data_IF_637331607315
#
_entry.id   IF_637331607315
#
_cell.length_a   1.000
_cell.length_b   1.000
_cell.length_c   1.000
_cell.angle_alpha   90.00
_cell.angle_beta   90.00
_cell.angle_gamma   90.00
#
_symmetry.space_group_name_H-M   'P 1'
#
loop_
_entity.id
_entity.type
_entity.pdbx_description
1 polymer ?
#
# COMPACT_ATOMS: atom_id res chain seq x y z
N UNK A 1 4.91 -12.99 -6.33
CA UNK A 1 3.66 -12.88 -7.81
C UNK A 1 3.36 -11.69 -7.48
N UNK A 2 3.73 -11.31 -9.02
CA UNK A 2 3.06 -9.70 -9.25
C UNK A 2 1.99 -9.29 -9.97
N UNK A 3 1.28 -7.69 -9.76
CA UNK A 3 0.17 -7.92 -10.16
C UNK A 3 0.73 -7.28 -11.86
N UNK A 4 0.12 -7.00 -12.47
CA UNK A 4 -0.45 -6.48 -13.85
C UNK A 4 0.14 -5.56 -14.18
N UNK A 5 1.47 -5.12 -14.22
CA UNK A 5 1.81 -3.75 -15.47
C UNK A 5 2.33 -3.63 -16.32
N UNK A 6 2.33 -2.26 -16.63
CA UNK A 6 3.49 -2.37 -18.31
C UNK A 6 4.68 -2.60 -18.07
N UNK A 7 5.66 -2.81 -19.05
CA UNK A 7 6.89 -2.78 -18.78
C UNK A 7 7.97 -1.20 -17.80
N UNK A 8 7.18 -0.13 -18.69
CA UNK A 8 7.55 0.97 -17.82
C UNK A 8 7.25 1.73 -16.24
N UNK A 9 5.93 1.45 -16.01
CA UNK A 9 5.28 1.07 -14.76
C UNK A 9 6.16 -0.10 -13.86
N UNK A 10 7.20 -0.58 -14.48
CA UNK A 10 7.64 -2.08 -13.10
C UNK A 10 9.29 -1.58 -13.40
N UNK A 11 9.71 -1.27 -14.29
CA UNK A 11 11.47 -1.01 -14.33
C UNK A 11 11.16 0.89 -13.36
N UNK A 12 10.62 1.33 -13.95
CA UNK A 12 10.60 2.82 -13.68
C UNK A 12 10.27 3.08 -12.07
N UNK A 13 9.85 1.68 -11.32
CA UNK A 13 9.35 2.10 -9.95
C UNK A 13 10.63 0.94 -9.08
N UNK A 14 11.44 0.63 -9.69
CA UNK A 14 12.64 -0.77 -9.00
C UNK A 14 12.87 0.20 -7.66
N UNK A 15 13.20 1.49 -7.60
CA UNK A 15 13.71 1.91 -6.35
C UNK A 15 12.22 1.92 -5.13
N UNK A 16 11.33 2.39 -5.98
CA UNK A 16 9.92 2.09 -4.91
C UNK A 16 9.60 0.80 -4.19
N UNK A 17 9.73 -0.08 -4.91
CA UNK A 17 9.49 -1.81 -4.60
C UNK A 17 10.79 -1.67 -3.75
N UNK A 18 11.98 -1.57 -3.75
CA UNK A 18 13.22 -1.70 -2.47
C UNK A 18 12.51 -0.91 -0.96
N UNK A 19 12.02 0.14 -1.24
CA UNK A 19 11.18 0.89 -0.46
C UNK A 19 10.89 0.31 0.45
N UNK A 20 9.16 -0.37 -0.17
CA UNK A 20 8.12 -0.83 0.39
C UNK A 20 8.60 -2.57 0.84
N UNK A 21 9.80 -3.61 0.12
CA UNK A 21 10.62 -4.35 0.67
C UNK A 21 10.90 -4.48 1.92
N UNK A 22 11.20 -3.22 2.36
CA UNK A 22 11.89 -2.78 3.68
C UNK A 22 10.50 -2.41 4.81
N UNK A 23 9.17 -1.84 3.88
CA UNK A 23 8.25 -1.22 5.10
C UNK A 23 7.19 -2.25 4.96
N UNK A 24 6.99 -3.39 4.46
CA UNK A 24 6.56 -5.06 4.32
C UNK A 24 7.01 -5.57 5.58
N UNK A 25 7.96 -5.34 5.90
CA UNK A 25 9.12 -5.89 6.92
C UNK A 25 8.93 -5.44 8.33
N UNK A 26 8.56 -4.37 8.72
CA UNK A 26 7.94 -3.66 10.27
C UNK A 26 6.80 -3.95 10.47
N UNK A 27 7.32 -4.99 11.28
CA UNK A 27 6.04 -5.63 12.20
C UNK A 27 5.83 -4.95 13.72
N UNK A 28 4.55 -4.63 14.16
CA UNK A 28 4.57 -4.68 15.71
C UNK A 28 4.78 -5.70 16.88
N UNK A 29 5.27 -6.50 16.33
CA UNK A 29 5.39 -7.64 17.31
C UNK A 29 7.20 -7.77 17.05
N UNK A 30 7.38 -8.23 18.25
CA UNK A 30 9.09 -8.87 18.42
C UNK A 30 9.77 -10.24 17.48
N UNK A 31 10.94 -9.63 16.29
CA UNK A 31 10.99 -10.56 15.29
C UNK A 31 11.32 -11.80 15.98
N UNK A 32 11.20 -12.56 15.74
CA UNK A 32 11.95 -14.29 15.92
C UNK A 32 13.69 -13.92 15.48
N UNK A 33 14.50 -14.33 16.40
CA UNK A 33 15.90 -13.91 15.56
C UNK A 33 16.27 -14.14 14.56
N UNK A 34 15.95 -15.04 13.36
CA UNK A 34 16.23 -15.19 11.91
C UNK A 34 15.01 -13.88 11.37
N UNK A 35 14.41 -13.92 11.74
CA UNK A 35 13.86 -12.33 11.16
C UNK A 35 14.25 -11.22 11.49
N UNK A 36 15.32 -10.94 12.55
CA UNK A 36 15.74 -9.66 13.09
C UNK A 36 16.95 -9.55 12.07
N UNK A 37 17.96 -10.77 11.48
CA UNK A 37 18.95 -10.77 10.87
C UNK A 37 18.47 -10.12 9.09
N UNK A 38 17.03 -10.77 8.50
CA UNK A 38 16.67 -10.54 7.22
C UNK A 38 16.57 -8.64 7.54
N UNK A 39 15.81 -8.54 8.63
CA UNK A 39 15.39 -7.52 8.65
C UNK A 39 16.54 -6.15 8.85
N UNK A 40 17.12 -6.49 9.20
CA UNK A 40 18.92 -6.10 9.65
C UNK A 40 19.68 -5.87 8.00
N UNK A 41 19.39 -6.70 7.76
CA UNK A 41 19.85 -6.66 6.28
C UNK A 41 19.39 -5.66 5.53
N UNK A 42 17.92 -5.76 5.02
CA UNK A 42 16.86 -4.75 4.57
C UNK A 42 17.19 -3.07 5.30
N UNK A 43 17.33 -2.79 6.00
CA UNK A 43 17.52 -1.53 6.87
C UNK A 43 18.66 -1.22 6.66
N UNK A 44 20.02 -1.90 6.40
CA UNK A 44 21.28 -1.48 6.49
C UNK A 44 21.30 -1.28 4.48
N UNK A 45 20.47 -1.83 4.20
CA UNK A 45 20.51 -1.63 2.12
C UNK A 45 19.77 -0.59 1.92
N UNK A 46 18.64 -0.12 3.04
CA UNK A 46 18.08 1.20 3.03
C UNK A 46 18.71 2.20 3.40
N UNK A 47 19.12 2.35 4.87
CA UNK A 47 20.19 3.25 5.19
C UNK A 47 21.40 3.85 4.16
N UNK A 48 22.02 2.84 3.60
CA UNK A 48 23.12 3.09 2.29
C UNK A 48 22.78 3.79 1.10
N UNK A 49 21.20 3.22 0.79
CA UNK A 49 20.69 3.90 -0.59
C UNK A 49 19.91 5.54 -0.52
N UNK A 50 19.20 5.24 0.47
CA UNK A 50 18.17 6.01 0.48
C UNK A 50 18.04 6.76 1.97
N UNK A 51 19.38 7.42 2.58
CA UNK A 51 19.24 7.99 3.86
C UNK A 51 18.26 9.02 4.30
N UNK A 52 18.27 9.87 3.49
CA UNK A 52 16.75 11.06 3.31
C UNK A 52 15.66 10.35 3.60
N UNK A 53 15.28 9.11 3.33
CA UNK A 53 13.77 8.50 3.78
C UNK A 53 13.66 8.70 5.03
N UNK A 54 14.75 8.08 5.98
CA UNK A 54 14.93 7.96 6.87
C UNK A 54 14.49 8.85 8.21
N UNK A 55 15.07 10.67 7.70
CA UNK A 55 15.32 11.68 8.51
C UNK A 55 14.16 12.00 8.76
N UNK A 56 12.83 11.39 8.89
CA UNK A 56 11.82 11.41 9.67
C UNK A 56 11.35 10.41 10.26
N UNK A 57 11.57 8.87 10.51
CA UNK A 57 11.37 7.63 10.60
C UNK A 57 11.45 8.10 12.16
N UNK A 58 10.79 8.05 12.78
CA UNK A 58 10.06 8.43 14.34
C UNK A 58 9.95 6.73 14.75
N UNK A 59 11.04 6.09 15.42
CA UNK A 59 11.13 4.98 16.09
C UNK A 59 10.21 5.46 17.12
N UNK A 60 8.80 5.31 17.27
CA UNK A 60 7.92 5.39 18.48
C UNK A 60 8.44 4.14 19.37
N UNK A 61 9.34 4.15 20.94
CA UNK A 61 9.64 3.43 21.63
C UNK A 61 8.34 3.40 22.57
N UNK A 62 7.44 4.04 22.26
CA UNK A 62 6.37 3.81 23.46
C UNK A 62 5.75 2.49 23.15
N UNK A 63 5.79 1.41 24.33
CA UNK A 63 5.30 0.13 24.05
C UNK A 63 3.84 -0.25 23.29
N UNK A 64 3.12 -0.26 22.83
CA UNK A 64 1.64 -1.16 22.31
C UNK A 64 1.39 -2.46 22.51
N UNK A 65 -0.25 -2.59 23.11
CA UNK A 65 -0.06 -3.66 23.02
C UNK A 65 -1.06 -4.11 21.63
N UNK A 66 -0.62 -5.18 20.93
CA UNK A 66 -0.89 -5.78 20.09
C UNK A 66 -1.19 -7.22 19.88
N UNK A 67 -2.40 -7.37 19.64
CA UNK A 67 -2.78 -9.05 19.96
C UNK A 67 -2.18 -9.48 21.47
N UNK A 68 -2.43 -9.06 22.33
CA UNK A 68 -2.04 -9.44 23.39
C UNK A 68 -0.83 -9.60 23.91
N UNK A 69 0.10 -8.90 23.23
CA UNK A 69 1.18 -8.83 23.60
C UNK A 69 1.86 -7.49 23.03
N UNK A 70 3.29 -7.21 24.47
CA UNK A 70 3.77 -5.93 24.66
C UNK A 70 4.68 -5.90 23.13
N UNK A 71 4.24 -4.87 22.42
CA UNK A 71 5.37 -4.25 20.66
C UNK A 71 5.65 -2.70 20.59
N UNK A 72 6.76 -2.96 20.03
CA UNK A 72 6.94 -1.80 19.58
C UNK A 72 6.67 -1.20 17.96
N UNK A 73 6.10 0.25 17.76
CA UNK A 73 5.53 0.28 16.90
C UNK A 73 6.17 1.99 16.39
N UNK A 74 6.99 0.95 15.18
CA UNK A 74 7.55 2.46 14.09
C UNK A 74 6.09 3.20 13.77
N UNK A 75 6.50 4.51 14.27
CA UNK A 75 5.70 5.74 13.26
C UNK A 75 6.22 6.50 12.35
N UNK A 76 5.88 6.35 11.29
CA UNK A 76 6.40 7.10 9.88
C UNK A 76 5.49 8.24 9.63
N UNK A 77 6.23 9.16 10.66
CA UNK A 77 5.43 10.89 10.45
C UNK A 77 4.90 11.08 8.93
N UNK A 78 3.71 11.94 8.59
CA UNK A 78 3.00 12.03 7.29
C UNK A 78 3.89 12.67 6.02
N UNK A 79 4.64 13.65 6.86
CA UNK A 79 5.29 14.55 6.05
C UNK A 79 6.41 14.06 5.81
N UNK A 80 7.25 12.53 5.76
CA UNK A 80 8.37 11.82 5.49
C UNK A 80 8.06 11.91 3.93
N UNK A 81 9.25 12.04 3.74
CA UNK A 81 9.40 11.37 1.70
C UNK A 81 9.23 10.12 1.74
N UNK A 82 9.18 9.06 3.19
CA UNK A 82 8.58 8.03 2.59
C UNK A 82 7.17 7.80 2.13
N UNK A 83 6.21 8.88 3.23
CA UNK A 83 4.53 8.88 3.09
C UNK A 83 4.97 9.24 1.42
N UNK A 84 5.26 9.83 0.73
CA UNK A 84 5.37 10.59 -0.64
C UNK A 84 5.31 8.90 -1.78
N UNK A 85 6.02 8.31 -0.98
CA UNK A 85 6.93 6.97 -2.10
C UNK A 85 5.47 6.06 -2.02
N UNK A 86 4.92 5.63 -0.58
CA UNK A 86 3.56 5.02 -0.06
C UNK A 86 2.59 5.15 -0.40
N UNK A 87 2.57 6.52 -0.87
CA UNK A 87 1.27 6.51 -1.76
C UNK A 87 1.25 6.65 -3.00
N UNK A 88 2.83 7.18 -3.77
CA UNK A 88 2.30 6.33 -5.56
C UNK A 88 2.77 5.22 -5.38
N UNK A 89 2.87 4.17 -4.27
CA UNK A 89 2.83 2.63 -4.56
C UNK A 89 1.45 2.32 -4.18
N UNK A 90 0.81 3.07 -3.54
CA UNK A 90 -0.53 2.71 -3.00
C UNK A 90 -1.33 3.11 -4.10
N UNK A 91 -1.40 4.08 -5.06
CA UNK A 91 -1.80 4.39 -6.62
C UNK A 91 -1.91 3.50 -7.88
N UNK A 92 -0.35 3.20 -7.61
CA UNK A 92 0.13 2.05 -8.66
C UNK A 92 -1.05 0.96 -8.56
N UNK A 93 -0.66 0.88 -7.21
CA UNK A 93 -1.22 -0.64 -6.85
C UNK A 93 -2.95 -0.84 -6.93
N UNK A 94 -3.47 0.54 -6.83
CA UNK A 94 -4.78 0.31 -6.62
C UNK A 94 -5.37 0.52 -8.62
N UNK A 95 -4.55 0.97 -9.37
CA UNK A 95 -4.48 0.76 -11.12
C UNK A 95 -3.95 -0.44 -11.39
N UNK A 96 -3.58 -1.23 -10.87
CA UNK A 96 -3.32 -2.32 -11.00
C UNK A 96 -4.44 -3.21 -10.89
N UNK A 97 -5.19 -3.35 -9.35
CA UNK A 97 -6.36 -3.97 -8.96
C UNK A 97 -7.68 -3.25 -9.84
N UNK A 98 -7.44 -2.25 -10.17
CA UNK A 98 -8.93 -1.57 -11.14
C UNK A 98 -8.72 -2.30 -12.14
N UNK A 99 -7.42 -2.77 -13.42
CA UNK A 99 -7.20 -3.40 -14.49
C UNK A 99 -7.73 -5.01 -14.21
N UNK A 100 -7.17 -5.65 -13.18
CA UNK A 100 -7.62 -6.37 -12.71
C UNK A 100 -9.42 -6.98 -12.94
N UNK A 101 -10.09 -6.07 -12.06
CA UNK A 101 -10.86 -6.15 -11.77
C UNK A 101 -11.85 -5.61 -13.32
N UNK A 102 -11.62 -5.05 -13.34
CA UNK A 102 -12.12 -4.16 -14.42
C UNK A 102 -12.22 -5.30 -15.71
N UNK A 103 -11.33 -5.81 -16.13
CA UNK A 103 -10.41 -6.09 -17.42
C UNK A 103 -9.48 -5.58 -17.98
N UNK A 104 -9.48 -4.10 -17.83
CA UNK A 104 -8.87 -2.87 -18.72
C UNK A 104 -8.28 -1.69 -17.58
N UNK A 105 -7.52 -1.32 -18.21
CA UNK A 105 -6.66 0.09 -17.72
C UNK A 105 -7.75 0.66 -17.53
N UNK A 106 -7.81 1.95 -16.17
CA UNK A 106 -8.07 3.16 -15.90
C UNK A 106 -8.12 4.21 -16.93
N UNK A 107 -9.02 4.74 -17.41
CA UNK A 107 -8.64 5.64 -18.28
C UNK A 107 -8.15 6.98 -17.69
N UNK A 108 -6.96 7.74 -18.85
CA UNK A 108 -5.86 8.72 -18.68
C UNK A 108 -6.19 9.46 -17.26
N UNK A 109 -7.76 10.47 -17.62
CA UNK A 109 -8.48 11.24 -16.61
C UNK A 109 -8.97 10.88 -15.80
N UNK A 110 -8.42 9.24 -14.82
CA UNK A 110 -8.96 9.09 -13.86
C UNK A 110 -8.02 9.42 -12.89
N UNK A 111 -8.98 9.90 -11.76
CA UNK A 111 -8.32 10.49 -10.29
C UNK A 111 -8.04 9.49 -9.45
N UNK A 112 -7.24 9.57 -8.74
CA UNK A 112 -6.48 8.48 -7.37
C UNK A 112 -6.25 9.51 -6.45
N UNK A 113 -7.26 8.79 -5.44
CA UNK A 113 -7.20 9.13 -3.81
C UNK A 113 -6.36 8.13 -3.33
N UNK A 114 -5.68 8.33 -2.31
CA UNK A 114 -5.03 7.08 -1.60
C UNK A 114 -4.58 7.54 0.04
N UNK A 115 -4.43 6.58 0.37
CA UNK A 115 -3.56 6.11 1.84
C UNK A 115 -3.45 5.13 1.84
N UNK A 116 -1.86 5.19 3.26
CA UNK A 116 -1.51 3.46 3.44
C UNK A 116 -1.63 4.28 4.83
N UNK A 117 -1.74 3.16 5.80
CA UNK A 117 -2.11 3.12 6.95
C UNK A 117 -0.70 1.79 7.69
N UNK A 118 -0.14 1.73 8.93
CA UNK A 118 0.33 0.39 9.30
C UNK A 118 -0.75 -0.05 9.64
N UNK A 119 -0.33 -1.25 9.78
CA UNK A 119 -1.07 -2.34 10.89
C UNK A 119 -2.01 -1.65 12.17
N UNK A 120 -0.72 -1.12 12.88
CA UNK A 120 -1.47 -0.05 14.18
C UNK A 120 -2.81 0.58 13.48
N UNK A 121 -2.21 1.05 12.70
CA UNK A 121 -3.29 2.27 12.05
C UNK A 121 -4.40 1.32 11.84
N UNK A 122 -4.84 0.66 10.80
CA UNK A 122 -5.45 0.10 10.36
C UNK A 122 -6.70 -0.49 11.80
N UNK A 123 -5.82 -1.45 12.60
CA UNK A 123 -7.03 -2.34 13.76
C UNK A 123 -7.83 -1.45 14.24
N UNK A 124 -7.45 0.53 14.54
CA UNK A 124 -8.33 1.45 15.40
C UNK A 124 -8.79 2.44 14.52
N UNK A 125 -8.93 2.08 13.19
CA UNK A 125 -9.80 2.67 12.28
C UNK A 125 -11.40 1.79 11.94
N UNK A 126 -12.47 2.69 13.09
CA UNK A 126 -14.09 1.89 12.60
C UNK A 126 -14.27 2.29 11.08
N UNK A 127 -13.93 3.35 10.73
CA UNK A 127 -14.50 3.70 9.02
C UNK A 127 -13.60 2.52 8.27
N UNK A 128 -12.26 2.34 8.67
CA UNK A 128 -12.21 0.90 7.83
C UNK A 128 -12.85 -0.30 7.65
N UNK A 129 -13.10 -0.67 9.24
CA UNK A 129 -14.34 -1.73 9.40
C UNK A 129 -15.13 -2.13 8.68
N UNK A 130 -16.35 -0.83 8.35
CA UNK A 130 -17.34 -0.55 7.67
C UNK A 130 -17.13 -0.18 6.45
N UNK A 131 -16.02 0.56 5.74
CA UNK A 131 -15.67 -0.21 4.47
C UNK A 131 -15.23 -0.82 3.97
N UNK A 132 -14.75 -2.47 4.52
CA UNK A 132 -14.34 -3.46 4.36
C UNK A 132 -15.65 -4.35 4.64
N UNK A 133 -16.50 -3.91 5.27
CA UNK A 133 -18.01 -4.57 4.98
C UNK A 133 -18.95 -4.38 4.17
N UNK A 134 -19.19 -2.82 3.49
CA UNK A 134 -19.45 -2.83 2.43
C UNK A 134 -18.80 -3.22 1.37
N UNK A 135 -17.74 -3.40 1.12
CA UNK A 135 -16.77 -3.66 -0.63
C UNK A 135 -16.35 -5.06 -0.72
N UNK A 136 -17.39 -5.80 0.51
CA UNK A 136 -17.53 -7.45 0.39
C UNK A 136 -16.51 -8.21 0.60
N UNK A 137 -16.46 -9.55 0.61
CA UNK A 137 -15.22 -10.74 0.69
C UNK A 137 -13.48 -10.67 0.10
N UNK A 138 -12.28 -10.41 0.60
CA UNK A 138 -10.98 -10.32 0.42
C UNK A 138 -10.87 -11.45 -0.83
N UNK A 139 -10.33 -11.16 -1.35
CA UNK A 139 -9.42 -12.34 -2.87
C UNK A 139 -8.13 -11.49 -2.34
N UNK A 140 -7.12 -12.59 -3.28
CA UNK A 140 -5.75 -12.85 -3.57
C UNK A 140 -4.98 -13.08 -4.92
N UNK A 141 -4.00 -13.04 -4.80
CA UNK A 141 -3.37 -13.36 -6.38
C UNK A 141 -3.22 -14.72 -6.13
N UNK A 142 -3.63 -14.87 -7.40
CA UNK A 142 -3.62 -16.82 -8.26
C UNK A 142 -2.67 -16.72 -9.35
N UNK A 143 -2.04 -17.49 -8.90
CA UNK A 143 -1.23 -18.08 -10.27
C UNK A 143 -1.56 -19.36 -10.60
N UNK A 144 -2.25 -20.25 -11.44
CA UNK A 144 -2.22 -21.77 -11.52
C UNK A 144 -2.53 -21.67 -9.97
N UNK A 145 -1.83 -22.89 -9.42
CA UNK A 145 -1.62 -23.37 -8.02
C UNK A 145 -1.48 -22.73 -7.16
N UNK A 146 -0.66 -21.73 -7.72
CA UNK A 146 0.33 -20.79 -5.94
C UNK A 146 -0.80 -19.76 -5.71
N UNK A 147 -0.88 -19.39 -4.56
CA UNK A 147 -2.03 -18.68 -4.20
C UNK A 147 -0.83 -17.57 -3.15
N UNK A 148 -1.06 -16.18 -2.75
CA UNK A 148 -0.17 -15.68 -1.83
C UNK A 148 -0.79 -14.93 -1.12
N UNK A 149 -2.53 -15.85 0.10
CA UNK A 149 -3.27 -15.40 1.34
C UNK A 149 -2.05 -14.85 1.76
N UNK A 150 -1.18 -15.42 2.37
CA UNK A 150 -0.57 -14.98 3.81
C UNK A 150 -0.16 -13.63 3.43
N UNK A 151 0.45 -13.17 2.22
CA UNK A 151 1.62 -12.19 2.09
C UNK A 151 0.55 -10.90 1.39
N UNK A 152 -0.32 -11.44 0.75
CA UNK A 152 -1.62 -10.33 -0.11
C UNK A 152 -2.67 -10.44 0.22
N UNK A 153 -3.86 -9.45 0.34
CA UNK A 153 -5.23 -9.71 0.38
C UNK A 153 -5.53 -8.50 0.07
N UNK A 154 -6.51 -8.34 -1.09
CA UNK A 154 -7.19 -7.01 -1.37
C UNK A 154 -8.86 -7.62 -1.34
N UNK A 155 -9.40 -6.13 -1.79
CA UNK A 155 -10.91 -5.94 -1.74
C UNK A 155 -11.14 -4.53 -2.62
N UNK A 156 -11.77 -5.74 -3.41
CA UNK A 156 -12.13 -4.67 -4.53
C UNK A 156 -13.84 -4.13 -4.51
N UNK A 157 -13.95 -3.13 -4.77
CA UNK A 157 -14.98 -2.61 -4.58
C UNK A 157 -15.85 -1.79 -6.00
N UNK A 158 -16.64 -1.59 -6.89
CA UNK A 158 -17.41 -0.67 -7.25
C UNK A 158 -19.08 0.13 -6.38
N UNK A 159 -19.01 1.40 -6.11
CA UNK A 159 -19.41 2.05 -5.69
C UNK A 159 -20.93 1.17 -6.54
N UNK A 160 -22.24 1.33 -5.00
CA UNK A 160 -23.35 0.46 -5.96
C UNK A 160 -24.20 1.44 -6.50
N UNK A 161 -23.67 2.60 -6.05
CA UNK A 161 -24.19 3.84 -6.50
C UNK A 161 -24.08 4.74 -7.57
N UNK A 162 -22.40 4.42 -8.02
CA UNK A 162 -21.58 5.30 -8.69
C UNK A 162 -20.58 3.96 -9.22
N UNK A 163 -20.95 3.51 -10.96
CA UNK A 163 -19.84 2.75 -11.59
C UNK A 163 -18.86 3.77 -11.96
N UNK A 164 -18.45 4.85 -11.75
CA UNK A 164 -17.35 5.55 -12.02
C UNK A 164 -16.30 5.25 -10.95
N UNK A 165 -16.98 5.29 -9.49
CA UNK A 165 -15.93 5.29 -7.97
C UNK A 165 -15.63 3.44 -8.05
N UNK A 166 -14.25 3.54 -7.95
CA UNK A 166 -13.81 2.15 -7.98
C UNK A 166 -13.17 2.43 -6.26
N UNK A 167 -13.36 1.70 -5.74
CA UNK A 167 -12.83 1.71 -4.54
C UNK A 167 -12.01 0.13 -3.84
N UNK A 168 -10.49 0.26 -3.26
CA UNK A 168 -9.57 -0.96 -3.03
C UNK A 168 -9.12 -0.75 -1.68
N UNK A 169 -9.49 -2.17 -0.82
CA UNK A 169 -8.63 -2.00 -0.09
C UNK A 169 -7.03 -2.73 0.05
N UNK A 170 -6.03 -3.23 0.13
CA UNK A 170 -5.37 -4.06 -0.07
C UNK A 170 -4.36 -4.21 0.89
N UNK A 171 -3.77 -5.40 1.70
CA UNK A 171 -3.41 -5.72 3.40
C UNK A 171 -1.69 -6.51 2.54
N UNK A 172 -0.46 -5.98 3.08
CA UNK A 172 0.69 -6.41 2.94
C UNK A 172 1.47 -6.86 4.08
N UNK A 173 1.67 -8.50 4.18
CA UNK A 173 1.93 -9.24 5.37
C UNK A 173 1.39 -8.80 6.98
N UNK A 174 0.10 -8.48 6.75
CA UNK A 174 -0.25 -7.96 8.04
C UNK A 174 0.75 -6.37 8.31
N UNK A 175 1.68 -5.70 7.57
CA UNK A 175 2.10 -5.03 8.17
C UNK A 175 2.13 -3.42 8.04
N UNK A 176 1.54 -3.80 6.84
CA UNK A 176 0.49 -2.15 5.91
C UNK A 176 -0.37 -2.74 5.28
N UNK A 177 -1.63 -1.26 4.83
CA UNK A 177 -2.31 -1.98 4.18
C UNK A 177 -2.77 -0.41 3.59
N UNK A 178 -3.27 0.07 2.01
CA UNK A 178 -3.62 0.56 1.75
C UNK A 178 -5.40 0.67 0.84
N UNK A 179 -5.22 2.41 1.39
CA UNK A 179 -7.15 2.46 0.82
C UNK A 179 -6.81 3.18 -0.45
N UNK A 180 -7.63 3.11 -1.40
CA UNK A 180 -7.53 3.96 -2.54
C UNK A 180 -9.12 3.46 -3.39
N UNK A 181 -9.47 5.05 -3.61
CA UNK A 181 -10.09 5.07 -4.79
C UNK A 181 -9.97 5.73 -5.99
N UNK A 182 -10.28 5.15 -7.01
CA UNK A 182 -10.49 5.79 -8.77
C UNK A 182 -12.09 6.10 -8.87
N UNK A 183 -12.15 7.75 -9.14
CA UNK A 183 -12.34 8.57 -9.71
C UNK A 183 -12.90 8.41 -11.72
N UNK A 184 -12.97 7.52 -12.22
CA UNK A 184 -13.23 7.78 -13.58
C UNK A 184 -14.11 8.34 -14.81
N UNK A 185 -15.00 9.73 -13.70
CA UNK A 185 -15.40 10.22 -14.40
C UNK A 185 -15.28 11.80 -15.18
N UNK A 186 -16.00 11.98 -16.06
CA UNK A 186 -15.35 13.54 -16.99
C UNK A 186 -15.96 14.44 -15.93
N UNK A 187 -15.27 15.73 -15.86
CA UNK A 187 -16.08 16.78 -14.87
C UNK A 187 -15.34 17.28 -13.42
N UNK A 188 -16.20 17.70 -12.90
CA UNK A 188 -15.71 18.20 -11.43
C UNK A 188 -15.58 16.60 -10.20
N UNK A 189 -14.09 17.24 -9.94
CA UNK A 189 -13.68 15.82 -9.13
C UNK A 189 -14.84 15.45 -7.73
N UNK A 190 -14.88 14.81 -7.62
CA UNK A 190 -15.25 14.09 -6.57
C UNK A 190 -14.25 14.28 -4.68
N UNK A 191 -13.22 14.41 -5.07
CA UNK A 191 -11.87 14.62 -4.09
C UNK A 191 -10.85 14.83 -4.54
N UNK A 192 -9.84 15.94 -4.27
CA UNK A 192 -8.88 16.40 -4.45
C UNK A 192 -7.74 15.39 -4.62
N UNK A 193 -7.63 14.88 -6.53
CA UNK A 193 -6.88 13.69 -6.67
C UNK A 193 -5.69 13.98 -5.99
N UNK A 194 -5.14 13.26 -5.74
CA UNK A 194 -3.28 13.02 -5.61
C UNK A 194 -2.42 12.71 -6.47
N UNK A 195 -2.92 12.02 -7.32
CA UNK A 195 -2.69 10.92 -8.26
C UNK A 195 -3.56 11.02 -9.80
N UNK A 196 -3.26 10.52 -10.88
CA UNK A 196 -3.57 10.62 -11.99
C UNK A 196 -2.52 9.54 -12.79
N UNK A 197 -3.16 8.25 -13.85
CA UNK A 197 -2.46 7.66 -14.88
C UNK A 197 -1.18 8.30 -15.27
N UNK A 198 -0.35 7.90 -15.48
CA UNK A 198 0.98 8.46 -15.84
C UNK A 198 1.99 8.68 -14.95
N UNK A 199 1.30 9.08 -13.99
CA UNK A 199 1.86 9.93 -12.49
C UNK A 199 3.53 9.20 -12.36
N UNK A 200 3.74 7.95 -13.00
CA UNK A 200 5.01 7.13 -12.54
C UNK A 200 6.30 6.82 -13.51
N UNK A 201 5.66 8.27 -14.93
CA UNK A 201 6.54 8.77 -15.46
C UNK A 201 7.91 9.18 -14.85
N UNK A 202 8.70 8.90 -14.93
CA UNK A 202 10.25 9.28 -14.39
C UNK A 202 10.15 9.71 -12.88
N UNK A 203 9.76 9.08 -11.94
CA UNK A 203 9.08 8.92 -10.52
C UNK A 203 10.75 8.37 -9.83
N UNK A 204 10.96 8.98 -8.79
CA UNK A 204 12.53 8.88 -8.23
C UNK A 204 12.08 9.07 -6.54
N UNK A 205 13.23 7.95 -6.35
CA UNK A 205 13.09 7.64 -4.82
C UNK A 205 13.77 8.44 -4.03
#
# INVERSE_FOLDING_TARGET
>A
MEFGACHECHEGTREMDAVIGFVSRIRGTIPEPSSQAELKHHVDALVRRYPHLLEHLQVDSTPVMYNGSIGHVARIGKDSALHGVMDAFAARVALALYRLEKGQPAPVNARILCRWDTNVGLDNDAQMNEFLKAIGLPRTLVQGKKHVVEQFRYWPGTAADDPHLFGCFAAFRESFGITAFIDTRDGEPLFEPMFQPGFLQGFKV
#
